data_IF_602717979393
#
_entry.id   IF_602717979393
#
_cell.length_a   1.000
_cell.length_b   1.000
_cell.length_c   1.000
_cell.angle_alpha   90.00
_cell.angle_beta   90.00
_cell.angle_gamma   90.00
#
_symmetry.space_group_name_H-M   'P 1'
#
loop_
_entity.id
_entity.type
_entity.pdbx_description
1 polymer ?
#
# COMPACT_ATOMS: atom_id res chain seq x y z
N UNK A 1 50.81 -38.05 -58.46
CA UNK A 1 50.52 -37.41 -57.74
C UNK A 1 49.42 -37.97 -57.15
N UNK A 2 50.00 -38.54 -55.84
CA UNK A 2 48.51 -39.11 -55.19
C UNK A 2 49.25 -38.83 -53.23
N UNK A 3 49.35 -37.98 -52.64
CA UNK A 3 49.89 -38.01 -51.64
C UNK A 3 49.39 -36.78 -51.09
N UNK A 4 48.24 -36.60 -50.49
CA UNK A 4 47.72 -35.65 -49.48
C UNK A 4 46.36 -35.74 -48.58
N UNK A 5 45.40 -36.82 -49.24
CA UNK A 5 44.20 -36.89 -48.81
C UNK A 5 44.51 -37.94 -47.13
N UNK A 6 45.54 -38.43 -46.85
CA UNK A 6 45.33 -39.36 -45.81
C UNK A 6 45.51 -38.67 -44.78
N UNK A 7 46.72 -37.44 -44.43
CA UNK A 7 46.42 -36.81 -43.29
C UNK A 7 45.88 -35.73 -42.92
N UNK A 8 45.03 -35.32 -43.77
CA UNK A 8 43.74 -34.21 -43.05
C UNK A 8 42.66 -34.73 -42.80
N UNK A 9 42.31 -36.39 -42.95
CA UNK A 9 41.16 -37.40 -42.27
C UNK A 9 41.99 -37.81 -40.94
N UNK A 10 43.13 -37.68 -40.54
CA UNK A 10 43.65 -38.09 -39.43
C UNK A 10 43.58 -37.09 -38.42
N UNK A 11 43.71 -35.87 -38.69
CA UNK A 11 43.55 -34.47 -37.73
C UNK A 11 42.48 -33.95 -37.72
N UNK A 12 41.49 -33.97 -38.10
CA UNK A 12 40.18 -33.98 -38.09
C UNK A 12 39.55 -35.07 -37.10
N UNK A 13 39.80 -36.39 -37.56
CA UNK A 13 39.55 -37.59 -35.72
C UNK A 13 39.70 -37.13 -34.58
N UNK A 14 40.55 -36.66 -34.68
CA UNK A 14 41.87 -36.22 -33.20
C UNK A 14 41.20 -34.93 -32.34
N UNK A 15 40.40 -34.14 -33.08
CA UNK A 15 40.16 -33.11 -32.47
C UNK A 15 38.27 -32.96 -32.97
N UNK A 16 37.62 -33.80 -32.70
CA UNK A 16 36.57 -34.38 -32.56
C UNK A 16 36.51 -35.11 -31.85
N UNK A 17 37.08 -35.84 -31.14
CA UNK A 17 37.62 -36.65 -29.66
C UNK A 17 37.49 -36.11 -28.56
N UNK A 18 38.43 -34.80 -28.74
CA UNK A 18 38.53 -34.08 -27.07
C UNK A 18 37.68 -33.25 -26.72
N UNK A 19 36.10 -33.05 -27.22
CA UNK A 19 35.47 -32.40 -26.86
C UNK A 19 34.10 -32.72 -26.03
N UNK A 20 34.75 -34.45 -26.32
CA UNK A 20 33.57 -35.55 -25.34
C UNK A 20 33.59 -35.69 -23.63
N UNK A 21 34.62 -35.30 -23.50
CA UNK A 21 35.45 -35.30 -21.91
C UNK A 21 35.55 -34.37 -21.13
N UNK A 22 34.41 -33.32 -21.24
CA UNK A 22 34.30 -31.94 -20.47
C UNK A 22 33.26 -31.87 -19.64
N UNK A 23 31.97 -32.85 -19.83
CA UNK A 23 31.02 -32.65 -19.74
C UNK A 23 30.75 -33.24 -18.38
N UNK A 24 31.80 -33.79 -17.43
CA UNK A 24 31.05 -34.55 -15.65
C UNK A 24 32.33 -33.34 -14.60
N UNK A 25 31.75 -32.19 -14.93
CA UNK A 25 31.78 -31.47 -13.64
C UNK A 25 30.72 -31.46 -12.65
N UNK A 26 31.39 -32.05 -11.68
CA UNK A 26 30.22 -32.31 -10.50
C UNK A 26 29.32 -30.97 -9.72
N UNK A 27 28.23 -31.48 -9.52
CA UNK A 27 27.82 -30.68 -8.51
C UNK A 27 28.82 -29.97 -7.56
N UNK A 28 29.11 -28.82 -7.24
CA UNK A 28 29.55 -27.97 -6.61
C UNK A 28 28.57 -28.05 -5.49
N UNK A 29 28.37 -28.11 -4.63
CA UNK A 29 27.41 -27.84 -3.49
C UNK A 29 27.55 -26.17 -3.46
N UNK A 30 26.33 -25.78 -3.63
CA UNK A 30 25.90 -24.05 -3.73
C UNK A 30 26.36 -24.15 -2.56
N UNK A 31 27.86 -23.54 -2.04
CA UNK A 31 27.86 -22.81 -0.93
C UNK A 31 26.73 -22.06 -0.14
N UNK A 32 26.38 -22.50 0.62
CA UNK A 32 25.29 -21.99 1.87
C UNK A 32 25.61 -20.83 1.91
N UNK A 33 25.13 -19.64 1.63
CA UNK A 33 24.92 -18.15 1.74
C UNK A 33 25.41 -17.84 3.49
N UNK A 34 26.29 -17.34 3.37
CA UNK A 34 26.82 -16.17 4.22
C UNK A 34 25.19 -15.82 5.01
N UNK A 35 25.23 -14.79 6.24
CA UNK A 35 24.07 -14.55 6.72
C UNK A 35 23.25 -13.84 5.53
N UNK A 36 22.48 -13.96 5.07
CA UNK A 36 21.37 -12.82 4.66
C UNK A 36 21.58 -11.98 5.12
N UNK A 37 22.10 -10.17 4.31
CA UNK A 37 22.13 -9.29 4.98
C UNK A 37 20.70 -8.80 4.96
N UNK A 38 19.98 -8.59 5.94
CA UNK A 38 18.11 -7.93 5.68
C UNK A 38 18.65 -7.03 4.86
N UNK A 39 17.92 -7.24 3.11
CA UNK A 39 17.21 -6.47 2.71
C UNK A 39 16.46 -5.38 2.98
N UNK A 40 16.29 -4.17 3.19
CA UNK A 40 15.52 -3.45 3.39
C UNK A 40 14.14 -3.16 2.50
N UNK A 41 14.32 -3.87 1.45
CA UNK A 41 13.28 -4.21 0.31
C UNK A 41 12.61 -5.52 0.47
N UNK A 42 11.46 -5.44 -0.02
CA UNK A 42 10.53 -6.44 -0.65
C UNK A 42 10.43 -6.58 -1.75
N UNK A 43 9.94 -7.63 -2.41
CA UNK A 43 9.19 -7.55 -3.82
C UNK A 43 7.91 -8.34 -3.70
N UNK A 44 6.74 -8.15 -3.63
CA UNK A 44 5.95 -8.98 -3.27
C UNK A 44 4.92 -9.03 -5.04
N UNK A 45 5.25 -10.25 -5.46
CA UNK A 45 4.15 -10.78 -6.67
C UNK A 45 2.72 -10.79 -6.44
N UNK A 46 1.81 -9.87 -7.48
CA UNK A 46 0.80 -10.08 -7.18
C UNK A 46 -0.17 -10.39 -9.02
N UNK A 47 -1.30 -11.04 -8.94
CA UNK A 47 -1.39 -11.09 -10.23
C UNK A 47 -2.33 -9.80 -10.86
N UNK A 48 -2.28 -9.61 -12.58
CA UNK A 48 -1.85 -8.11 -12.85
C UNK A 48 -3.35 -7.53 -12.81
N UNK A 49 -4.30 -8.76 -12.57
CA UNK A 49 -5.93 -8.04 -12.25
C UNK A 49 -6.03 -7.28 -10.98
N UNK A 50 -4.78 -7.39 -10.08
CA UNK A 50 -4.92 -6.83 -8.79
C UNK A 50 -4.54 -5.58 -8.70
N UNK A 51 -3.83 -4.77 -9.66
CA UNK A 51 -3.93 -3.56 -9.99
C UNK A 51 -4.64 -2.66 -9.83
N UNK A 52 -4.98 -1.69 -8.86
CA UNK A 52 -6.23 -0.43 -8.76
C UNK A 52 -6.46 0.06 -9.81
N UNK A 53 -7.65 0.04 -10.51
CA UNK A 53 -8.39 0.07 -11.46
C UNK A 53 -8.23 2.29 -11.38
N UNK A 54 -8.86 2.22 -10.07
CA UNK A 54 -9.05 4.08 -10.10
C UNK A 54 -7.49 4.04 -9.69
N UNK A 55 -6.52 3.99 -9.19
CA UNK A 55 -5.44 4.35 -8.14
C UNK A 55 -5.44 3.71 -7.00
N UNK A 56 -4.93 4.86 -6.31
CA UNK A 56 -4.59 4.85 -4.44
C UNK A 56 -5.50 5.94 -3.88
N UNK A 57 -7.12 6.29 -4.67
CA UNK A 57 -7.87 7.10 -3.72
C UNK A 57 -9.06 6.24 -3.26
N UNK A 58 -9.10 6.53 -1.88
CA UNK A 58 -9.79 5.70 -1.33
C UNK A 58 -11.33 6.16 -1.54
N UNK A 59 -11.86 7.16 -2.13
CA UNK A 59 -13.49 7.28 -2.27
C UNK A 59 -13.45 6.55 -3.48
N UNK A 60 -12.49 6.05 -4.76
CA UNK A 60 -13.24 5.49 -5.14
C UNK A 60 -12.84 3.73 -5.48
N UNK A 61 -12.21 3.67 -4.18
CA UNK A 61 -11.50 2.13 -4.03
C UNK A 61 -10.38 1.57 -5.07
N UNK A 62 -9.27 1.16 -3.94
CA UNK A 62 -8.34 0.67 -4.74
C UNK A 62 -8.26 -0.66 -5.11
N UNK A 63 -7.79 -1.55 -5.94
CA UNK A 63 -7.50 -2.88 -6.32
C UNK A 63 -8.91 -3.92 -6.55
N UNK A 64 -8.49 -4.90 -7.75
CA UNK A 64 -9.88 -5.98 -7.53
C UNK A 64 -9.47 -6.99 -6.22
N UNK A 65 -10.42 -6.57 -5.13
CA UNK A 65 -9.99 -7.49 -3.73
C UNK A 65 -10.41 -6.88 -3.05
N UNK A 66 -11.59 -7.41 -2.33
CA UNK A 66 -12.42 -6.52 -1.46
C UNK A 66 -11.51 -7.11 -0.20
N UNK A 67 -10.39 -6.26 -0.45
CA UNK A 67 -9.25 -6.25 0.97
C UNK A 67 -8.97 -5.52 1.82
N UNK A 68 -9.92 -5.69 3.04
CA UNK A 68 -10.06 -4.58 3.85
C UNK A 68 -8.34 -5.10 4.52
N UNK A 69 -7.52 -4.21 3.85
CA UNK A 69 -6.11 -3.58 4.13
C UNK A 69 -5.96 -2.14 5.12
N UNK A 70 -5.23 -2.26 5.64
CA UNK A 70 -4.76 -1.50 6.09
C UNK A 70 -4.19 -0.36 4.88
N UNK A 71 -4.14 0.75 4.99
CA UNK A 71 -3.77 1.54 3.81
C UNK A 71 -2.53 2.01 4.23
N UNK A 72 -1.40 1.68 2.93
CA UNK A 72 0.29 1.96 3.48
C UNK A 72 0.29 3.19 2.89
N UNK A 73 -0.70 3.96 2.29
CA UNK A 73 -0.30 5.32 1.90
C UNK A 73 -0.83 6.86 2.96
N UNK A 74 -1.87 6.16 2.91
CA UNK A 74 -2.89 6.82 3.80
C UNK A 74 -3.54 6.56 5.41
N UNK A 75 -3.22 7.06 5.94
CA UNK A 75 -3.57 6.54 7.46
C UNK A 75 -5.18 6.72 7.89
N UNK A 76 -5.62 6.13 8.43
CA UNK A 76 -6.94 5.94 9.04
C UNK A 76 -7.38 6.09 10.24
N UNK A 77 -8.29 6.76 10.69
CA UNK A 77 -9.05 6.97 11.84
C UNK A 77 -8.79 5.89 13.22
N UNK A 78 -9.14 4.56 12.64
CA UNK A 78 -8.97 3.09 13.62
C UNK A 78 -7.92 2.02 12.91
N UNK A 79 -7.81 1.13 13.74
CA UNK A 79 -6.73 0.36 12.91
C UNK A 79 -7.96 -1.38 13.73
N UNK A 80 -7.95 -2.05 12.85
CA UNK A 80 -8.21 -3.13 13.59
C UNK A 80 -7.03 -4.54 13.67
N UNK A 81 -6.31 -4.41 15.25
CA UNK A 81 -5.94 -5.54 15.86
C UNK A 81 -5.85 -6.82 15.21
N UNK A 82 -5.15 -7.68 15.49
CA UNK A 82 -5.06 -8.95 14.79
C UNK A 82 -5.97 -10.00 15.67
N UNK A 83 -6.12 -9.44 16.92
CA UNK A 83 -7.13 -10.66 17.74
C UNK A 83 -8.64 -9.36 17.43
N UNK A 84 -9.08 -9.05 16.21
CA UNK A 84 -10.19 -8.26 16.04
C UNK A 84 -10.59 -7.02 16.68
N UNK A 85 -10.08 -6.37 17.18
CA UNK A 85 -10.73 -5.05 18.25
C UNK A 85 -10.15 -4.19 17.68
N UNK A 86 -10.64 -2.88 17.89
CA UNK A 86 -9.92 -2.27 17.68
C UNK A 86 -9.31 -0.63 18.14
N UNK A 87 -8.15 -0.72 17.56
CA UNK A 87 -7.16 0.06 17.86
C UNK A 87 -7.50 1.60 17.27
N UNK A 88 -6.98 2.91 18.20
CA UNK A 88 -6.35 4.20 17.41
C UNK A 88 -5.58 4.07 16.64
N UNK A 89 -5.52 5.12 15.68
CA UNK A 89 -4.43 4.94 14.31
C UNK A 89 -4.34 6.74 14.62
N UNK A 90 -5.10 7.37 13.69
CA UNK A 90 -5.02 8.93 13.94
C UNK A 90 -6.08 9.19 14.54
N UNK A 91 -6.86 8.66 14.53
CA UNK A 91 -8.38 8.88 16.48
C UNK A 91 -7.27 8.20 17.71
N UNK A 92 -7.35 9.01 18.34
CA UNK A 92 -6.93 9.30 20.46
C UNK A 92 -8.36 8.70 20.95
N UNK A 93 -9.66 8.95 20.42
CA UNK A 93 -10.83 8.79 21.26
C UNK A 93 -11.62 8.88 20.62
N UNK A 94 -12.88 7.91 20.47
CA UNK A 94 -14.34 8.32 20.10
C UNK A 94 -15.06 7.48 20.86
N UNK A 95 -16.30 8.04 20.63
CA UNK A 95 -18.04 7.79 21.35
C UNK A 95 -18.94 8.28 20.49
N UNK A 96 -19.95 7.01 20.59
CA UNK A 96 -21.16 7.43 20.45
C UNK A 96 -21.80 8.16 21.09
N UNK A 97 -23.12 8.92 20.68
CA UNK A 97 -24.22 9.55 21.38
C UNK A 97 -25.37 8.37 21.70
N UNK A 98 -25.82 8.33 22.76
CA UNK A 98 -26.61 7.30 23.36
C UNK A 98 -27.75 6.73 22.49
N UNK A 99 -28.17 7.59 21.46
CA UNK A 99 -29.05 7.05 20.60
C UNK A 99 -28.38 6.61 19.29
N UNK A 100 -27.14 6.35 19.46
CA UNK A 100 -26.13 6.12 18.04
C UNK A 100 -26.19 6.97 17.09
N UNK A 101 -26.58 8.12 16.88
CA UNK A 101 -27.02 8.96 15.51
C UNK A 101 -25.20 9.59 15.28
N UNK A 102 -24.91 10.18 16.42
CA UNK A 102 -23.49 10.80 16.03
C UNK A 102 -22.42 10.09 17.17
N UNK A 103 -21.27 10.17 15.89
CA UNK A 103 -19.99 9.62 17.06
C UNK A 103 -18.75 10.85 16.87
N UNK A 104 -18.18 11.22 18.03
CA UNK A 104 -17.95 12.42 18.32
C UNK A 104 -16.05 11.48 18.31
N UNK A 105 -15.58 12.42 17.49
CA UNK A 105 -13.97 11.37 17.10
C UNK A 105 -12.98 12.78 17.57
N UNK A 106 -11.78 12.03 18.76
CA UNK A 106 -10.75 13.12 18.59
C UNK A 106 -9.34 12.52 18.10
N UNK A 107 -8.78 13.42 17.17
CA UNK A 107 -8.10 12.89 16.33
C UNK A 107 -6.79 13.88 16.92
N UNK A 108 -5.53 13.28 16.58
CA UNK A 108 -3.60 13.53 17.38
C UNK A 108 -3.54 14.83 16.76
N UNK A 109 -2.65 15.66 16.93
CA UNK A 109 -2.30 17.06 16.78
C UNK A 109 -1.32 17.15 15.92
N UNK A 110 -0.46 16.10 15.91
CA UNK A 110 1.29 15.65 15.75
C UNK A 110 1.52 15.14 14.09
N UNK A 111 0.58 15.24 13.07
CA UNK A 111 0.48 14.44 12.49
C UNK A 111 0.47 15.47 10.83
N UNK A 112 1.71 14.89 10.00
CA UNK A 112 1.49 15.74 8.92
C UNK A 112 1.43 15.33 7.45
N UNK A 113 0.83 15.49 6.33
CA UNK A 113 0.79 14.94 4.94
C UNK A 113 2.41 15.15 4.51
N UNK A 114 2.43 14.09 3.52
CA UNK A 114 3.85 13.98 2.64
C UNK A 114 4.46 15.24 2.08
N UNK A 115 2.91 16.39 1.95
CA UNK A 115 3.87 17.23 1.30
C UNK A 115 4.17 18.71 2.84
N UNK A 116 4.03 18.14 3.71
CA UNK A 116 4.38 18.77 4.84
C UNK A 116 3.44 19.10 5.48
N UNK A 117 2.06 19.67 4.97
CA UNK A 117 0.91 20.26 5.58
C UNK A 117 0.19 19.77 6.66
N UNK A 118 -0.28 19.85 7.54
CA UNK A 118 -1.04 19.38 8.83
C UNK A 118 -2.12 18.95 8.29
N UNK A 119 -2.50 17.72 9.29
CA UNK A 119 -3.88 16.73 9.13
C UNK A 119 -4.30 17.39 10.14
N UNK A 120 -5.92 17.62 9.35
CA UNK A 120 -7.10 17.85 10.72
C UNK A 120 -8.10 17.52 11.07
N UNK A 121 -8.79 17.51 11.74
CA UNK A 121 -10.13 17.30 11.18
C UNK A 121 -11.50 17.92 10.05
N UNK A 122 -10.69 18.76 9.78
CA UNK A 122 -11.01 18.97 8.08
C UNK A 122 -10.79 18.11 7.20
N UNK A 123 -9.74 17.84 6.84
CA UNK A 123 -9.45 16.50 5.63
C UNK A 123 -9.97 15.34 6.47
N UNK A 124 -10.88 14.95 7.69
CA UNK A 124 -11.13 13.60 7.98
C UNK A 124 -12.47 13.88 7.49
N UNK A 125 -13.13 15.09 7.92
CA UNK A 125 -14.70 15.41 7.48
C UNK A 125 -14.57 15.74 5.73
N UNK A 126 -13.48 16.41 5.04
CA UNK A 126 -13.59 16.11 3.89
C UNK A 126 -13.81 14.89 3.07
N UNK A 127 -13.19 14.19 3.60
CA UNK A 127 -12.58 12.46 3.16
C UNK A 127 -13.64 11.87 3.19
N UNK A 128 -14.85 12.04 4.14
CA UNK A 128 -15.74 11.07 4.69
C UNK A 128 -16.86 11.35 3.82
N UNK A 129 -17.16 12.46 3.89
CA UNK A 129 -18.01 13.18 2.47
C UNK A 129 -17.60 13.26 1.59
N UNK A 130 -16.78 13.27 0.83
CA UNK A 130 -16.09 12.64 -0.35
C UNK A 130 -16.50 11.02 -0.99
N UNK A 131 -15.67 10.19 0.01
CA UNK A 131 -16.21 8.91 -0.02
C UNK A 131 -17.71 8.47 -0.33
N UNK A 132 -18.19 9.63 0.88
CA UNK A 132 -19.56 9.02 0.71
C UNK A 132 -20.64 9.48 -0.61
N UNK A 133 -20.17 10.95 -1.14
CA UNK A 133 -20.52 11.56 -2.42
C UNK A 133 -20.28 10.70 -3.59
N UNK A 134 -18.89 10.05 -3.56
CA UNK A 134 -18.19 8.66 -4.30
C UNK A 134 -18.51 7.70 -4.98
N UNK A 135 -19.27 6.98 -3.59
CA UNK A 135 -20.21 5.67 -3.71
C UNK A 135 -20.38 4.61 -4.56
N UNK A 136 -18.93 4.55 -4.94
CA UNK A 136 -18.82 2.93 -6.09
C UNK A 136 -18.48 1.91 -4.87
N UNK A 137 -17.89 1.77 -4.13
CA UNK A 137 -16.97 0.43 -3.31
C UNK A 137 -17.58 0.13 -1.85
N UNK A 138 -17.55 1.19 -1.64
CA UNK A 138 -18.07 1.11 0.26
C UNK A 138 -19.46 1.72 0.33
N UNK A 139 -20.03 1.15 0.80
CA UNK A 139 -21.70 1.14 1.56
C UNK A 139 -21.22 2.22 2.80
N UNK A 140 -21.87 3.82 2.00
CA UNK A 140 -21.83 4.47 3.54
C UNK A 140 -22.85 5.32 3.79
N UNK A 141 -24.52 4.55 3.28
CA UNK A 141 -25.80 5.16 3.53
C UNK A 141 -26.17 5.14 4.72
N UNK A 142 -25.66 4.78 5.72
CA UNK A 142 -25.67 4.74 7.37
C UNK A 142 -25.08 6.43 7.83
N UNK A 143 -23.92 7.18 6.86
CA UNK A 143 -23.56 8.25 7.01
C UNK A 143 -24.32 9.11 6.86
N UNK A 144 -24.70 9.94 7.67
CA UNK A 144 -25.50 11.60 6.88
C UNK A 144 -24.44 12.53 6.28
N UNK A 145 -23.32 12.70 7.06
CA UNK A 145 -22.41 13.69 6.72
C UNK A 145 -21.15 13.50 7.82
N UNK A 146 -20.15 14.14 7.89
CA UNK A 146 -18.87 14.18 8.81
C UNK A 146 -18.94 16.27 8.76
N UNK A 147 -18.51 16.48 10.10
CA UNK A 147 -18.11 18.02 10.55
C UNK A 147 -17.36 17.96 11.56
N UNK A 148 -15.93 18.64 11.14
CA UNK A 148 -15.02 18.99 11.76
C UNK A 148 -15.47 20.46 13.06
N UNK A 149 -15.25 19.84 14.52
CA UNK A 149 -16.04 21.02 15.00
C UNK A 149 -14.60 22.24 15.25
N UNK A 150 -13.43 21.35 15.44
CA UNK A 150 -12.06 22.25 15.82
C UNK A 150 -10.99 21.45 14.50
N UNK A 151 -10.12 22.04 14.90
CA UNK A 151 -8.69 21.12 14.20
C UNK A 151 -8.80 19.58 14.26
N UNK A 152 -9.35 19.39 15.36
CA UNK A 152 -9.09 18.02 16.09
C UNK A 152 -9.73 17.35 16.19
N UNK A 153 -11.39 17.89 16.30
CA UNK A 153 -12.62 17.06 16.78
C UNK A 153 -13.42 17.01 15.45
N UNK A 154 -14.01 15.61 14.88
CA UNK A 154 -14.57 15.32 13.94
C UNK A 154 -16.02 14.54 14.65
N UNK A 155 -17.29 15.34 14.42
CA UNK A 155 -18.10 14.44 14.25
C UNK A 155 -19.23 13.99 13.11
N UNK A 156 -19.65 12.62 13.40
CA UNK A 156 -20.35 12.18 12.20
C UNK A 156 -21.52 11.52 12.33
N UNK A 157 -22.22 12.94 11.87
CA UNK A 157 -23.61 12.34 11.85
C UNK A 157 -24.15 10.93 11.03
N UNK A 158 -25.36 10.42 11.95
CA UNK A 158 -25.27 9.03 11.32
C UNK A 158 -26.90 8.99 10.80
N UNK A 159 -27.31 8.62 9.50
CA UNK A 159 -28.86 8.61 9.11
C UNK A 159 -29.60 7.36 10.35
N UNK A 160 -28.69 6.32 10.39
CA UNK A 160 -28.87 5.36 11.40
C UNK A 160 -28.16 4.83 12.34
N UNK A 161 -28.61 4.61 13.74
CA UNK A 161 -27.60 3.81 14.69
C UNK A 161 -27.01 2.82 13.88
N UNK A 162 -25.38 2.79 14.08
CA UNK A 162 -24.77 1.76 13.31
C UNK A 162 -22.96 1.65 14.11
N UNK A 163 -23.39 0.61 14.97
CA UNK A 163 -22.59 0.52 16.32
C UNK A 163 -21.23 0.00 15.99
N UNK A 164 -21.26 -0.58 14.27
CA UNK A 164 -19.92 -1.14 14.17
C UNK A 164 -19.07 0.04 13.31
N UNK A 165 -19.54 1.48 13.79
CA UNK A 165 -18.77 2.29 13.08
C UNK A 165 -17.38 2.85 12.57
N UNK A 166 -16.41 2.17 14.19
CA UNK A 166 -15.04 2.13 14.28
C UNK A 166 -14.40 1.07 13.48
N UNK A 167 -15.04 0.07 12.90
CA UNK A 167 -14.52 -0.34 12.04
C UNK A 167 -14.37 -0.46 10.70
N UNK A 168 -15.32 1.03 10.41
CA UNK A 168 -15.41 1.59 8.98
C UNK A 168 -14.29 2.42 8.89
N UNK A 169 -14.24 3.14 9.82
CA UNK A 169 -13.25 4.33 10.38
C UNK A 169 -11.81 3.22 10.31
N UNK A 170 -11.35 2.32 10.18
CA UNK A 170 -10.46 1.41 9.84
C UNK A 170 -9.80 1.42 8.70
N UNK A 171 -10.75 1.34 7.57
CA UNK A 171 -10.24 0.97 6.25
C UNK A 171 -10.61 1.99 5.31
N UNK A 172 -11.02 3.40 5.52
CA UNK A 172 -11.10 4.94 4.84
C UNK A 172 -9.40 5.15 5.15
N UNK A 173 -8.87 5.82 4.20
CA UNK A 173 -7.53 6.50 4.33
C UNK A 173 -7.99 8.07 3.75
N UNK A 174 -7.05 8.61 5.05
CA UNK A 174 -7.17 10.26 5.34
C UNK A 174 -6.74 10.80 4.00
N UNK A 175 -7.90 11.69 3.01
CA UNK A 175 -7.20 12.37 2.06
C UNK A 175 -6.59 14.08 2.31
N UNK A 176 -5.82 14.77 1.79
CA UNK A 176 -6.11 16.04 2.45
C UNK A 176 -6.44 16.64 1.44
N UNK A 177 -7.70 17.85 2.07
CA UNK A 177 -8.50 18.44 1.08
C UNK A 177 -8.34 19.40 0.38
N UNK A 178 -7.13 20.46 0.68
CA UNK A 178 -6.21 21.25 -0.22
C UNK A 178 -5.48 20.72 -1.53
N UNK A 179 -5.41 19.28 -1.53
CA UNK A 179 -4.42 18.95 -2.69
C UNK A 179 -5.35 17.91 -3.57
N UNK A 180 -6.80 17.33 -2.80
CA UNK A 180 -7.20 16.38 -3.56
C UNK A 180 -8.51 16.88 -4.89
N UNK A 181 -7.57 16.18 -5.59
CA UNK A 181 -8.76 16.22 -7.35
C UNK A 181 -8.75 14.89 -7.56
N UNK A 182 -10.47 14.78 -7.69
CA UNK A 182 -10.60 13.17 -7.91
C UNK A 182 -9.85 12.79 -9.69
N UNK A 183 -9.14 13.86 -10.24
CA UNK A 183 -9.63 13.14 -11.46
C UNK A 183 -7.70 12.85 -11.63
N UNK A 184 -6.81 12.90 -10.53
CA UNK A 184 -5.60 12.97 -10.22
C UNK A 184 -5.10 12.01 -9.05
N UNK A 185 -5.97 12.40 -8.36
CA UNK A 185 -5.40 12.25 -6.95
C UNK A 185 -4.85 10.58 -6.71
N UNK A 186 -5.89 9.96 -7.60
CA UNK A 186 -5.42 8.21 -7.63
C UNK A 186 -3.89 7.17 -7.87
N UNK A 187 -3.83 8.73 -8.79
CA UNK A 187 -2.22 8.41 -9.55
C UNK A 187 -1.25 9.13 -9.27
N UNK A 188 -1.61 10.22 -8.12
CA UNK A 188 -0.42 10.73 -7.68
C UNK A 188 -1.32 11.28 -5.79
N UNK A 189 -1.07 10.38 -4.94
CA UNK A 189 -1.35 10.00 -3.95
C UNK A 189 -0.72 10.93 -3.05
N UNK A 190 -1.31 11.96 -1.92
CA UNK A 190 -0.25 12.76 -0.84
C UNK A 190 -0.89 11.97 0.04
N UNK A 191 -0.70 11.76 1.57
CA UNK A 191 -0.71 10.83 2.04
C UNK A 191 -0.27 10.97 3.89
N UNK A 192 -0.42 10.39 4.65
CA UNK A 192 -0.02 10.78 6.29
C UNK A 192 0.77 9.17 6.40
N UNK A 193 0.60 7.62 5.50
CA UNK A 193 1.25 6.66 5.93
C UNK A 193 2.38 6.32 6.01
N UNK A 194 2.48 4.82 6.10
CA UNK A 194 3.95 4.54 6.58
C UNK A 194 4.71 4.72 5.20
N UNK A 195 3.86 4.62 3.96
CA UNK A 195 5.04 4.56 2.69
C UNK A 195 4.25 5.98 2.00
N UNK A 196 5.04 6.01 0.86
CA UNK A 196 5.20 6.88 -0.08
C UNK A 196 5.09 6.45 -1.36
N UNK A 197 3.81 6.83 -2.64
CA UNK A 197 3.87 6.29 -3.82
C UNK A 197 5.81 6.80 -4.36
N UNK A 198 6.12 5.99 -4.72
CA UNK A 198 7.35 6.71 -5.78
C UNK A 198 7.40 6.33 -7.33
N UNK A 199 6.44 5.40 -7.75
CA UNK A 199 6.72 5.38 -9.21
C UNK A 199 5.42 4.34 -9.25
N UNK A 200 4.77 4.25 -10.06
CA UNK A 200 3.62 3.39 -11.05
C UNK A 200 3.43 3.19 -12.02
N UNK A 201 4.13 2.17 -12.91
CA UNK A 201 4.31 1.87 -14.16
C UNK A 201 3.39 0.64 -14.32
N UNK A 202 2.53 1.22 -14.93
CA UNK A 202 0.89 0.52 -15.06
C UNK A 202 1.19 -0.91 -15.61
N UNK A 203 0.92 -1.51 -15.69
CA UNK A 203 0.81 -3.28 -15.80
C UNK A 203 2.12 -3.76 -15.44
N UNK A 204 2.83 -3.34 -14.58
CA UNK A 204 4.18 -4.06 -14.61
C UNK A 204 4.69 -3.64 -13.04
N UNK A 205 4.85 -2.49 -12.47
CA UNK A 205 5.53 -2.53 -10.80
C UNK A 205 4.12 -1.29 -9.93
N UNK A 206 4.75 -1.16 -9.21
CA UNK A 206 4.21 -0.23 -8.09
C UNK A 206 5.36 -0.09 -7.05
N UNK A 207 5.46 1.31 -7.14
CA UNK A 207 7.49 1.33 -6.11
C UNK A 207 6.99 2.06 -4.67
N UNK A 208 6.39 1.63 -3.22
CA UNK A 208 6.45 2.55 -2.62
C UNK A 208 7.72 2.60 -1.83
N UNK A 209 8.13 3.83 -1.27
CA UNK A 209 9.14 4.28 -0.29
C UNK A 209 8.76 4.86 1.00
N UNK A 210 9.87 4.08 1.83
CA UNK A 210 9.32 4.63 3.35
C UNK A 210 9.06 6.05 3.24
N UNK A 211 8.19 6.10 4.46
CA UNK A 211 7.98 8.07 4.69
C UNK A 211 8.90 8.42 5.70
N UNK A 212 9.77 9.01 5.97
CA UNK A 212 10.62 9.66 6.63
C UNK A 212 10.17 10.07 7.92
N UNK A 213 8.68 10.85 7.32
CA UNK A 213 8.29 11.57 8.37
C UNK A 213 6.65 11.18 8.89
N UNK A 214 6.64 9.59 8.86
CA UNK A 214 5.98 9.23 9.77
C UNK A 214 5.47 9.25 11.48
N UNK A 215 4.61 9.25 11.18
CA UNK A 215 4.43 9.81 13.24
C UNK A 215 4.41 8.38 13.96
N UNK A 216 4.47 7.25 13.46
CA UNK A 216 4.55 6.30 14.24
C UNK A 216 5.73 5.58 14.43
N UNK A 217 6.07 4.04 14.52
CA UNK A 217 7.01 3.53 14.38
C UNK A 217 7.33 3.22 12.98
N UNK A 218 9.03 3.69 12.46
CA UNK A 218 9.57 3.85 11.31
C UNK A 218 9.58 2.00 10.47
N UNK A 219 8.82 2.22 9.27
CA UNK A 219 9.11 1.11 8.87
C UNK A 219 10.34 0.48 8.53
N UNK A 220 10.33 -1.11 8.71
CA UNK A 220 11.78 -1.50 8.92
C UNK A 220 11.83 -1.73 7.48
N UNK A 221 11.14 -2.36 6.66
CA UNK A 221 11.02 -1.86 5.01
C UNK A 221 11.30 -0.53 4.25
N UNK A 222 12.41 -0.27 3.64
CA UNK A 222 12.50 1.38 3.21
C UNK A 222 11.76 0.81 1.74
N UNK A 223 11.88 -0.06 1.07
CA UNK A 223 11.22 -0.12 -0.21
C UNK A 223 9.90 -1.58 -0.26
N UNK A 224 8.90 -1.05 -0.59
CA UNK A 224 8.14 -2.05 -1.45
C UNK A 224 8.18 -1.90 -2.62
N UNK A 225 8.20 -3.27 -3.57
CA UNK A 225 7.79 -3.17 -4.94
C UNK A 225 6.64 -4.32 -5.22
N UNK A 226 5.92 -4.33 -5.58
CA UNK A 226 4.21 -5.13 -5.85
C UNK A 226 4.44 -5.01 -7.55
#
# INVERSE_FOLDING_TARGET
MKQNSFTIILFSVILSLSVLLSSCQGNQPVSSSGPVQGTDTVVVAMDPNSEPAAGFDPAYGWGAGEHVHEPLIQSTLTVTNPDLTIGGDLATSWEASEDGLTWTVTIRDDVSFTDGEALTASDVAFTYNTVKAASSVNDFTMLDHAEAVDDTTVVFHMATPFSIWPYTMAIVGIVPEHAYDPATYGQNPIGSGRYMLKQWDKGQQVILEANPDYYGEAPKLKRVTI
#
